data_IF_654845447600
#
_entry.id   IF_654845447600
#
_cell.length_a   1.000
_cell.length_b   1.000
_cell.length_c   1.000
_cell.angle_alpha   90.00
_cell.angle_beta   90.00
_cell.angle_gamma   90.00
#
_symmetry.space_group_name_H-M   'P 1'
#
loop_
_entity.id
_entity.type
_entity.pdbx_description
1 polymer ?
#
# COMPACT_ATOMS: atom_id res chain seq x y z
N UNK A 1 -23.10 -6.86 12.53
CA UNK A 1 -23.37 -8.17 13.73
C UNK A 1 -22.38 -7.93 14.95
N UNK A 2 -21.16 -7.78 14.57
CA UNK A 2 -20.19 -7.16 15.59
C UNK A 2 -20.23 -5.99 17.14
N UNK A 3 -20.57 -5.14 15.94
CA UNK A 3 -21.23 -3.81 16.21
C UNK A 3 -22.28 -4.04 16.69
N UNK A 4 -23.72 -4.09 16.33
CA UNK A 4 -25.01 -4.42 17.12
C UNK A 4 -25.01 -4.77 18.45
N UNK A 5 -23.90 -5.55 19.29
CA UNK A 5 -23.80 -5.76 20.48
C UNK A 5 -22.59 -5.01 20.90
N UNK A 6 -22.10 -3.82 20.35
CA UNK A 6 -20.96 -3.21 20.64
C UNK A 6 -21.25 -2.15 22.06
N UNK A 7 -22.30 -2.38 23.00
CA UNK A 7 -22.83 -2.44 24.45
C UNK A 7 -22.65 -3.32 25.20
N UNK A 8 -22.12 -4.36 25.05
CA UNK A 8 -22.22 -5.27 25.81
C UNK A 8 -20.57 -5.51 26.46
N UNK A 9 -19.70 -5.10 25.95
CA UNK A 9 -18.18 -4.61 25.86
C UNK A 9 -17.73 -3.66 26.06
N UNK A 10 -16.48 -4.03 26.75
CA UNK A 10 -15.93 -3.14 26.99
C UNK A 10 -14.71 -2.74 25.69
N UNK A 11 -14.51 -0.89 25.79
CA UNK A 11 -13.49 -0.36 24.77
C UNK A 11 -12.72 -1.16 24.38
N UNK A 12 -11.72 -1.83 25.39
CA UNK A 12 -10.83 -3.19 24.83
C UNK A 12 -11.07 -4.01 24.23
N UNK A 13 -12.07 -4.43 24.85
CA UNK A 13 -12.51 -6.00 24.60
C UNK A 13 -13.22 -6.07 22.88
N UNK A 14 -13.79 -4.36 22.77
CA UNK A 14 -14.08 -4.07 21.23
C UNK A 14 -12.99 -4.10 20.62
N UNK A 15 -12.44 -3.63 20.63
CA UNK A 15 -10.58 -3.22 19.77
C UNK A 15 -10.15 -5.03 19.60
N UNK A 16 -9.99 -5.36 20.54
CA UNK A 16 -9.56 -6.82 20.52
C UNK A 16 -10.33 -7.86 19.55
N UNK A 17 -11.67 -7.74 19.34
CA UNK A 17 -12.53 -8.30 18.34
C UNK A 17 -12.50 -7.68 17.16
N UNK A 18 -12.71 -6.73 17.25
CA UNK A 18 -12.29 -5.89 15.58
C UNK A 18 -10.86 -6.27 15.06
N UNK A 19 -9.57 -6.48 16.13
CA UNK A 19 -8.37 -6.72 15.44
C UNK A 19 -8.24 -7.86 14.79
N UNK A 20 -9.42 -9.03 14.95
CA UNK A 20 -9.44 -10.30 14.90
C UNK A 20 -9.86 -10.62 13.91
N UNK A 21 -11.70 -9.77 13.51
CA UNK A 21 -12.20 -9.58 12.20
C UNK A 21 -11.61 -8.84 11.45
N UNK A 22 -10.46 -7.85 11.56
CA UNK A 22 -9.70 -7.33 10.53
C UNK A 22 -8.55 -8.42 9.72
N UNK A 23 -8.27 -8.78 10.84
CA UNK A 23 -6.57 -10.00 10.29
C UNK A 23 -7.59 -11.02 10.17
N UNK A 24 -8.79 -11.65 10.22
CA UNK A 24 -9.31 -12.48 8.83
C UNK A 24 -9.59 -12.08 7.82
N UNK A 25 -10.02 -10.65 7.56
CA UNK A 25 -10.18 -10.05 6.39
C UNK A 25 -8.72 -10.49 5.35
N UNK A 26 -7.85 -9.59 6.17
CA UNK A 26 -6.70 -9.33 5.34
C UNK A 26 -6.24 -10.88 5.07
N UNK A 27 -6.67 -11.77 6.10
CA UNK A 27 -5.99 -13.44 5.76
C UNK A 27 -6.91 -14.12 4.45
N UNK A 28 -8.26 -13.42 4.25
CA UNK A 28 -9.16 -13.78 2.84
C UNK A 28 -8.35 -13.17 1.89
N UNK A 29 -8.21 -11.81 2.05
CA UNK A 29 -7.43 -10.56 0.94
C UNK A 29 -6.05 -11.63 0.22
N UNK A 30 -5.47 -11.97 1.21
CA UNK A 30 -3.35 -12.65 0.88
C UNK A 30 -4.25 -14.29 0.16
N UNK A 31 -5.17 -14.75 0.50
CA UNK A 31 -5.37 -15.92 -0.20
C UNK A 31 -6.33 -15.44 -1.77
N UNK A 32 -6.29 -14.72 -1.85
CA UNK A 32 -6.71 -13.78 -3.41
C UNK A 32 -8.15 -13.87 -3.37
N UNK A 33 -9.16 -13.87 -2.17
CA UNK A 33 -10.47 -13.44 -1.52
C UNK A 33 -10.89 -11.88 -1.63
N UNK A 34 -10.66 -11.43 -2.65
CA UNK A 34 -10.82 -9.66 -3.31
C UNK A 34 -12.43 -9.51 -2.36
N UNK A 35 -13.39 -10.23 -2.58
CA UNK A 35 -14.63 -9.85 -1.82
C UNK A 35 -14.73 -9.05 -0.41
N UNK A 36 -13.51 -9.97 0.25
CA UNK A 36 -13.07 -9.16 1.37
C UNK A 36 -12.83 -8.19 1.49
N UNK A 37 -12.29 -7.55 0.58
CA UNK A 37 -11.50 -5.29 0.62
C UNK A 37 -12.92 -4.90 1.08
N UNK A 38 -14.25 -4.90 0.66
CA UNK A 38 -15.26 -4.55 1.10
C UNK A 38 -15.44 -4.72 2.65
N UNK A 39 -15.55 -6.02 3.43
CA UNK A 39 -15.44 -6.46 4.72
C UNK A 39 -14.54 -5.28 5.47
N UNK A 40 -13.53 -5.53 4.73
CA UNK A 40 -12.37 -4.47 5.88
C UNK A 40 -12.43 -3.31 5.63
N UNK A 41 -12.86 -2.49 4.68
CA UNK A 41 -13.06 -1.35 4.32
C UNK A 41 -14.05 -0.99 5.41
N UNK A 42 -15.43 -1.45 5.72
CA UNK A 42 -16.33 -1.28 6.35
C UNK A 42 -16.01 -1.47 7.91
N UNK A 43 -15.15 -2.79 8.24
CA UNK A 43 -14.69 -2.28 9.40
C UNK A 43 -14.05 -1.49 9.67
N UNK A 44 -13.00 -0.98 9.04
CA UNK A 44 -11.89 -0.06 8.86
C UNK A 44 -13.13 1.65 9.12
N UNK A 45 -13.82 1.77 8.59
CA UNK A 45 -15.01 2.85 8.58
C UNK A 45 -15.24 2.67 10.06
N UNK A 46 -15.55 1.78 10.73
CA UNK A 46 -16.41 1.49 12.00
C UNK A 46 -15.12 1.57 12.86
N UNK A 47 -14.34 1.17 12.94
CA UNK A 47 -13.25 1.06 13.78
C UNK A 47 -12.71 2.30 14.06
N UNK A 48 -12.37 3.62 12.70
CA UNK A 48 -12.51 4.98 12.80
C UNK A 48 -13.38 5.54 13.48
N UNK A 49 -14.85 5.21 13.50
CA UNK A 49 -15.21 5.87 13.83
C UNK A 49 -15.99 6.02 15.51
N UNK A 50 -15.47 4.23 15.88
CA UNK A 50 -15.34 4.20 17.24
C UNK A 50 -14.14 4.08 17.82
N UNK A 51 -13.16 5.02 17.70
CA UNK A 51 -11.69 4.68 17.77
C UNK A 51 -11.34 3.76 18.65
N UNK A 52 -11.58 2.88 17.84
CA UNK A 52 -11.01 1.30 18.30
C UNK A 52 -9.86 0.89 17.45
N UNK A 53 -9.57 1.69 16.68
CA UNK A 53 -7.96 2.17 15.82
C UNK A 53 -6.97 2.31 16.05
N UNK A 54 -7.28 3.50 16.84
CA UNK A 54 -6.22 4.54 17.41
C UNK A 54 -5.57 4.03 18.96
N UNK A 55 -4.72 3.89 19.04
CA UNK A 55 -3.70 3.54 20.25
C UNK A 55 -3.34 4.43 20.86
N UNK A 56 -3.78 5.01 21.78
CA UNK A 56 -3.08 6.67 23.06
C UNK A 56 -3.19 7.84 21.47
N UNK A 57 -4.11 7.79 21.01
CA UNK A 57 -4.37 8.65 19.72
C UNK A 57 -3.69 8.61 18.73
N UNK A 58 -3.13 7.51 18.47
CA UNK A 58 -2.17 7.43 17.24
C UNK A 58 -2.55 5.95 16.27
N UNK A 59 -2.62 6.48 15.05
CA UNK A 59 -3.35 5.21 13.78
C UNK A 59 -1.78 4.93 13.60
N UNK A 60 -1.59 3.35 13.70
CA UNK A 60 -0.37 2.54 13.43
C UNK A 60 -0.26 3.06 11.67
N UNK A 61 1.04 2.99 11.23
CA UNK A 61 1.44 3.11 9.87
C UNK A 61 0.96 1.66 8.85
N UNK A 62 1.18 0.75 9.19
CA UNK A 62 0.54 -0.25 8.75
C UNK A 62 -1.36 -0.28 8.55
N UNK A 63 -1.84 0.04 10.00
CA UNK A 63 -3.13 0.23 9.71
C UNK A 63 -3.51 1.37 8.60
N UNK A 64 -3.46 2.82 8.24
CA UNK A 64 -3.16 3.60 7.67
C UNK A 64 -3.05 2.97 5.97
N UNK A 65 -2.07 1.66 6.15
CA UNK A 65 -1.63 1.80 4.40
C UNK A 65 -2.83 0.53 4.02
N UNK A 66 -3.15 0.19 5.42
CA UNK A 66 -4.09 -1.20 4.76
C UNK A 66 -5.70 -0.33 4.50
N UNK A 67 -6.10 0.44 4.97
CA UNK A 67 -7.23 1.35 5.12
C UNK A 67 -7.02 2.00 3.57
N UNK A 68 -6.14 2.61 3.17
CA UNK A 68 -6.03 2.86 2.11
C UNK A 68 -6.12 2.12 0.73
N UNK A 69 -5.08 0.74 1.26
CA UNK A 69 -5.34 -0.42 0.15
C UNK A 69 -6.71 -0.77 0.26
N UNK A 70 -7.35 -1.08 1.07
CA UNK A 70 -9.01 -1.23 0.84
C UNK A 70 -9.86 -0.26 0.29
N UNK A 71 -9.56 0.54 0.64
CA UNK A 71 -10.43 1.94 -0.30
C UNK A 71 -10.12 2.12 -1.68
N UNK A 72 -8.61 1.68 -2.18
CA UNK A 72 -8.22 1.94 -3.26
C UNK A 72 -8.86 0.40 -4.07
N UNK A 73 -9.01 -0.18 -3.48
CA UNK A 73 -9.39 -1.36 -4.30
C UNK A 73 -10.93 -1.58 -4.29
N UNK A 74 -11.96 -0.64 -3.31
CA UNK A 74 -13.19 -0.67 -3.23
C UNK A 74 -13.58 0.59 -4.60
N UNK A 75 -12.43 0.91 -5.32
CA UNK A 75 -12.63 2.11 -5.74
C UNK A 75 -13.14 3.88 -5.23
N UNK A 76 -13.05 3.79 -3.36
CA UNK A 76 -13.38 4.67 -3.19
C UNK A 76 -12.82 5.56 -3.09
N UNK A 77 -12.04 5.94 -4.36
CA UNK A 77 -10.98 7.22 -4.37
C UNK A 77 -11.02 8.42 -3.43
N UNK A 78 -12.50 9.32 -3.64
CA UNK A 78 -12.80 10.25 -2.85
C UNK A 78 -12.48 10.15 -1.45
N UNK A 79 -13.28 9.01 -0.56
CA UNK A 79 -13.07 8.39 1.00
C UNK A 79 -11.91 8.32 0.85
N UNK A 80 -11.02 8.14 0.31
CA UNK A 80 -9.42 7.34 0.14
C UNK A 80 -8.77 9.05 0.32
N UNK A 81 -9.11 10.03 -0.06
CA UNK A 81 -8.49 11.33 -0.11
C UNK A 81 -8.69 11.84 1.34
N UNK A 82 -9.70 12.61 1.63
CA UNK A 82 -10.24 12.96 2.57
C UNK A 82 -10.22 11.78 3.79
N UNK A 83 -9.90 10.74 4.02
CA UNK A 83 -9.52 9.90 4.92
C UNK A 83 -7.42 9.88 5.22
N UNK A 84 -6.91 10.35 4.05
CA UNK A 84 -5.85 10.38 4.38
C UNK A 84 -5.16 12.04 4.67
N UNK A 85 -5.92 13.19 4.35
CA UNK A 85 -5.62 14.70 5.13
C UNK A 85 -6.64 14.31 6.35
N UNK A 86 -7.43 13.66 6.98
CA UNK A 86 -8.07 13.89 8.16
C UNK A 86 -7.29 13.16 9.18
N UNK A 87 -6.62 12.07 8.85
CA UNK A 87 -5.53 10.93 9.63
C UNK A 87 -3.83 11.14 9.41
N UNK A 88 -3.74 12.19 8.47
CA UNK A 88 -1.89 12.34 8.53
C UNK A 88 -1.65 12.44 9.94
N UNK A 89 -1.82 13.82 10.67
CA UNK A 89 -1.44 13.96 12.05
C UNK A 89 -1.61 13.25 13.02
N UNK A 90 -2.47 12.15 13.01
CA UNK A 90 -2.74 10.83 14.09
C UNK A 90 -1.48 9.76 13.22
N UNK A 91 -0.72 9.88 12.81
CA UNK A 91 0.54 9.06 12.49
C UNK A 91 1.41 9.15 13.20
N UNK A 92 2.83 8.55 13.74
CA UNK A 92 3.53 8.98 14.28
C UNK A 92 4.76 9.58 13.70
N UNK A 93 5.18 10.87 14.14
CA UNK A 93 5.75 11.68 13.47
C UNK A 93 7.28 11.50 12.37
N UNK A 94 7.89 10.27 12.84
CA UNK A 94 8.81 9.88 12.36
C UNK A 94 8.23 9.13 10.91
N UNK A 95 7.18 8.38 10.84
CA UNK A 95 6.64 7.77 9.98
C UNK A 95 5.57 9.07 8.71
N UNK A 96 5.23 9.39 9.37
CA UNK A 96 4.41 10.64 8.65
C UNK A 96 4.41 10.87 7.03
N UNK A 97 5.41 11.35 7.04
CA UNK A 97 5.61 12.06 5.26
C UNK A 97 5.88 11.28 4.36
N UNK A 98 6.91 10.00 4.64
CA UNK A 98 6.63 9.04 4.26
C UNK A 98 5.42 8.32 3.49
N UNK A 99 5.09 7.37 4.77
CA UNK A 99 3.56 6.96 4.65
C UNK A 99 2.55 7.92 3.89
N UNK A 100 2.14 9.40 4.05
CA UNK A 100 1.47 9.98 3.51
C UNK A 100 2.08 10.23 1.70
N UNK A 101 3.17 10.65 1.49
CA UNK A 101 3.57 10.67 0.53
C UNK A 101 3.45 9.69 -0.34
N UNK A 102 3.69 8.18 0.00
CA UNK A 102 3.76 7.27 -0.92
C UNK A 102 1.97 6.92 -0.68
N UNK A 103 1.43 6.79 -0.11
CA UNK A 103 -0.01 6.47 -0.02
C UNK A 103 -0.64 7.56 -1.64
N UNK A 104 -0.29 8.93 -1.03
CA UNK A 104 -0.48 10.18 -2.38
C UNK A 104 -0.39 9.43 -3.95
N UNK A 105 0.99 9.09 -3.71
CA UNK A 105 1.37 8.30 -4.72
C UNK A 105 0.34 7.43 -5.33
N UNK A 106 0.16 6.48 -4.78
CA UNK A 106 -0.79 5.16 -4.54
C UNK A 106 -2.12 5.46 -4.85
N UNK A 107 -2.74 7.00 -4.68
CA UNK A 107 -4.06 7.65 -5.24
C UNK A 107 -3.99 8.21 -6.51
N UNK A 108 -2.94 8.90 -6.45
CA UNK A 108 -2.47 9.50 -8.10
C UNK A 108 -2.04 8.46 -8.97
N UNK A 109 -1.74 7.48 -8.51
CA UNK A 109 -1.70 6.13 -9.67
C UNK A 109 -3.09 5.36 -10.28
N UNK A 110 -3.92 5.54 -9.13
CA UNK A 110 -5.03 4.97 -9.43
C UNK A 110 -5.83 5.98 -10.22
N UNK A 111 -5.83 7.50 -9.67
CA UNK A 111 -6.24 8.55 -10.61
C UNK A 111 -6.11 8.56 -12.04
N UNK A 112 -5.15 7.75 -12.65
CA UNK A 112 -4.27 7.65 -13.92
C UNK A 112 -3.65 8.75 -14.14
N UNK A 113 -3.12 9.74 -12.52
CA UNK A 113 -2.36 11.17 -12.84
C UNK A 113 -0.49 10.18 -12.30
N UNK A 114 -0.02 9.74 -13.42
CA UNK A 114 0.99 8.88 -13.69
C UNK A 114 2.20 9.56 -13.14
N UNK A 115 2.62 10.69 -13.83
CA UNK A 115 3.45 12.33 -13.21
C UNK A 115 3.46 12.58 -11.81
N UNK A 116 2.40 12.71 -11.65
CA UNK A 116 1.93 13.58 -10.20
C UNK A 116 2.33 12.25 -9.16
N UNK A 117 2.02 11.19 -9.53
CA UNK A 117 2.59 9.72 -8.83
C UNK A 117 4.14 10.00 -8.34
N UNK A 118 4.83 9.90 -9.95
CA UNK A 118 6.43 9.83 -9.59
C UNK A 118 6.97 10.84 -8.81
N UNK A 119 6.56 12.39 -9.02
CA UNK A 119 6.71 13.50 -8.29
C UNK A 119 6.44 12.91 -6.84
N UNK A 120 5.41 12.80 -6.47
CA UNK A 120 5.54 12.07 -5.52
C UNK A 120 5.97 11.04 -4.23
N UNK A 121 6.48 9.80 -5.13
CA UNK A 121 7.87 8.51 -5.04
C UNK A 121 8.76 9.40 -4.96
N UNK A 122 9.46 10.67 -5.63
CA UNK A 122 10.82 10.69 -5.50
C UNK A 122 11.14 11.93 -4.69
N UNK A 123 10.05 12.92 -4.26
CA UNK A 123 10.15 13.51 -3.03
C UNK A 123 10.42 12.82 -1.35
N UNK A 124 9.35 11.76 -1.26
CA UNK A 124 9.76 11.50 -0.12
C UNK A 124 11.40 10.42 0.04
N UNK A 125 11.19 10.82 1.48
CA UNK A 125 12.69 9.74 1.75
C UNK A 125 11.98 8.67 2.45
N UNK A 126 12.73 7.45 1.56
CA UNK A 126 11.79 6.43 2.28
C UNK A 126 13.25 5.37 2.81
N UNK A 127 13.23 6.34 4.04
CA UNK A 127 14.72 5.26 4.70
C UNK A 127 14.34 3.78 5.44
N UNK A 128 13.01 3.61 5.40
CA UNK A 128 12.33 2.07 5.78
C UNK A 128 12.72 1.54 4.11
N UNK A 129 12.41 -0.26 4.78
CA UNK A 129 12.29 -0.67 3.31
C UNK A 129 11.12 -1.22 3.38
N UNK A 130 10.57 -1.09 4.53
CA UNK A 130 8.93 -1.49 4.07
C UNK A 130 8.10 -0.51 2.58
N UNK A 131 9.07 0.63 3.31
CA UNK A 131 7.96 1.42 2.17
C UNK A 131 8.97 1.89 0.78
N UNK A 132 10.14 1.72 1.09
CA UNK A 132 11.02 1.89 -0.39
C UNK A 132 11.15 0.69 -1.16
N UNK A 133 10.76 -0.81 -1.38
CA UNK A 133 10.55 -1.57 -2.03
C UNK A 133 9.32 -1.06 -2.82
N UNK A 134 8.28 -1.09 -1.64
CA UNK A 134 7.01 -0.83 -2.66
C UNK A 134 6.75 0.27 -3.74
N UNK A 135 7.64 1.23 -2.88
CA UNK A 135 7.98 2.60 -3.54
C UNK A 135 8.17 2.21 -5.13
N UNK A 136 9.39 2.07 -5.25
CA UNK A 136 10.35 1.65 -6.24
C UNK A 136 9.18 0.77 -7.67
N UNK A 137 8.60 -0.40 -6.38
CA UNK A 137 7.87 -1.27 -7.39
C UNK A 137 6.55 -0.31 -8.43
N UNK A 138 6.21 0.54 -7.37
CA UNK A 138 5.00 1.60 -8.01
C UNK A 138 5.86 2.30 -8.79
N UNK A 139 6.68 3.14 -8.73
CA UNK A 139 7.36 3.92 -9.65
C UNK A 139 8.14 2.78 -10.97
N UNK A 140 8.23 1.35 -10.83
CA UNK A 140 8.49 0.46 -11.82
C UNK A 140 7.70 0.46 -12.83
N UNK A 141 5.91 0.67 -12.51
CA UNK A 141 4.76 0.05 -13.19
C UNK A 141 4.71 1.50 -13.85
N UNK A 142 4.75 2.37 -13.19
CA UNK A 142 4.20 3.66 -13.82
C UNK A 142 5.27 4.31 -14.83
N UNK A 143 6.30 3.47 -14.72
CA UNK A 143 7.51 4.01 -15.89
C UNK A 143 7.22 3.07 -17.07
N UNK A 144 6.54 1.45 -16.70
CA UNK A 144 6.21 0.68 -17.95
C UNK A 144 5.00 1.44 -19.00
N UNK A 145 4.24 2.09 -18.30
CA UNK A 145 2.84 2.62 -18.67
C UNK A 145 3.00 4.04 -18.89
N UNK A 146 3.71 4.80 -18.93
CA UNK A 146 4.51 5.79 -19.81
C UNK A 146 5.27 5.72 -20.90
N UNK A 147 5.91 4.70 -21.23
CA UNK A 147 6.55 3.89 -22.01
C UNK A 147 7.81 4.41 -22.14
N UNK A 148 8.44 4.55 -21.48
CA UNK A 148 9.52 5.16 -20.73
C UNK A 148 10.40 4.35 -20.92
N UNK A 149 11.71 3.53 -21.91
CA UNK A 149 12.06 2.20 -21.79
C UNK A 149 13.16 2.21 -21.52
N UNK A 150 13.59 3.48 -21.55
CA UNK A 150 15.38 3.82 -20.93
C UNK A 150 16.08 3.98 -19.41
N UNK A 151 14.26 4.88 -19.12
CA UNK A 151 13.89 5.33 -17.47
C UNK A 151 14.19 3.53 -16.50
N UNK A 152 12.90 2.75 -17.64
CA UNK A 152 12.81 2.02 -17.03
C UNK A 152 13.63 0.94 -16.28
N UNK A 153 14.71 0.98 -17.66
CA UNK A 153 15.77 -0.47 -17.31
C UNK A 153 16.82 0.41 -16.27
N UNK A 154 17.32 1.48 -16.34
CA UNK A 154 18.10 2.22 -15.25
C UNK A 154 17.54 1.76 -14.14
N UNK A 155 16.14 1.90 -13.41
CA UNK A 155 15.73 2.03 -12.42
C UNK A 155 15.64 0.17 -12.04
N UNK A 156 15.32 -0.25 -12.93
CA UNK A 156 15.54 -1.64 -12.76
C UNK A 156 16.80 -2.73 -12.04
N UNK A 157 17.99 -1.56 -12.89
CA UNK A 157 19.30 -1.90 -12.43
C UNK A 157 19.27 -1.32 -11.17
N UNK A 158 18.86 -0.40 -10.60
CA UNK A 158 19.00 0.50 -9.85
C UNK A 158 18.66 -0.06 -8.16
N UNK A 159 17.37 -0.92 -8.94
CA UNK A 159 16.28 -1.23 -7.95
C UNK A 159 17.16 -3.09 -7.29
N UNK A 160 17.82 -3.14 -8.59
CA UNK A 160 18.42 -4.52 -8.17
C UNK A 160 19.82 -4.33 -6.99
N UNK A 161 20.65 -3.34 -7.56
CA UNK A 161 21.33 -2.85 -6.58
C UNK A 161 20.85 -2.69 -5.64
N UNK A 162 19.99 -1.72 -5.31
CA UNK A 162 19.40 -1.67 -3.82
C UNK A 162 19.20 -2.86 -3.01
N UNK A 163 18.17 -4.07 -3.51
CA UNK A 163 18.34 -5.12 -3.13
C UNK A 163 19.23 -5.67 -2.67
N UNK A 164 20.32 -5.90 -3.40
CA UNK A 164 21.64 -6.52 -2.83
C UNK A 164 22.56 -6.12 -2.06
N UNK A 165 22.76 -4.76 -2.24
CA UNK A 165 23.06 -3.62 -0.96
C UNK A 165 22.34 -3.51 0.89
N UNK A 166 21.23 -3.48 0.39
CA UNK A 166 20.71 -3.46 1.48
C UNK A 166 20.28 -5.04 2.32
N UNK A 167 21.12 -5.67 1.61
CA UNK A 167 20.68 -7.37 2.11
C UNK A 167 19.87 -7.90 2.64
N UNK A 168 18.17 -7.73 1.62
CA UNK A 168 17.16 -8.05 2.05
C UNK A 168 17.04 -9.23 1.17
N UNK A 169 16.35 -9.98 2.19
CA UNK A 169 16.24 -11.45 2.94
C UNK A 169 14.86 -12.33 2.25
N UNK A 170 14.72 -13.56 1.80
CA UNK A 170 13.15 -14.18 2.33
C UNK A 170 12.49 -13.64 0.78
N UNK A 171 11.33 -13.83 1.60
CA UNK A 171 10.19 -13.54 0.64
C UNK A 171 10.28 -12.68 -0.57
N UNK A 172 10.40 -11.44 0.34
CA UNK A 172 10.42 -9.94 -0.14
C UNK A 172 11.75 -9.92 -0.99
N UNK A 173 12.88 -10.28 -1.15
CA UNK A 173 13.97 -10.58 -2.17
C UNK A 173 13.60 -11.26 -3.45
N UNK A 174 13.07 -12.19 -3.61
CA UNK A 174 12.66 -13.28 -4.35
C UNK A 174 11.49 -12.63 -4.97
N UNK A 175 10.61 -11.89 -4.27
CA UNK A 175 9.26 -11.46 -5.53
C UNK A 175 9.50 -10.63 -5.93
N UNK A 176 10.42 -9.00 -5.63
CA UNK A 176 11.19 -8.01 -6.28
C UNK A 176 12.29 -8.61 -7.01
N UNK A 177 13.13 -9.60 -7.15
CA UNK A 177 13.90 -9.97 -8.07
C UNK A 177 12.98 -10.82 -9.04
N UNK A 178 12.17 -10.97 -8.69
CA UNK A 178 11.10 -11.97 -9.71
C UNK A 178 10.09 -11.12 -10.60
N UNK A 179 9.96 -9.70 -9.90
CA UNK A 179 9.13 -8.60 -10.61
C UNK A 179 10.73 -7.63 -12.00
N UNK A 180 11.58 -7.75 -11.18
CA UNK A 180 12.58 -7.23 -11.80
C UNK A 180 13.20 -8.20 -13.24
N UNK A 181 13.21 -9.11 -13.24
CA UNK A 181 13.36 -10.67 -14.20
C UNK A 181 11.81 -10.14 -15.09
N UNK A 182 11.01 -10.29 -15.18
CA UNK A 182 9.37 -10.71 -15.48
C UNK A 182 9.48 -8.91 -16.36
N UNK A 183 9.56 -7.75 -15.89
CA UNK A 183 9.83 -6.58 -16.13
C UNK A 183 10.89 -6.27 -17.58
N UNK A 184 12.10 -7.26 -16.90
CA UNK A 184 12.56 -6.99 -18.25
C UNK A 184 12.50 -8.11 -19.45
N UNK A 185 11.69 -8.80 -19.54
CA UNK A 185 11.62 -9.90 -20.49
C UNK A 185 10.19 -9.34 -21.00
N UNK A 186 9.27 -8.71 -20.54
CA UNK A 186 8.89 -7.94 -21.20
C UNK A 186 8.78 -6.68 -22.05
N UNK A 187 10.00 -6.18 -22.03
CA UNK A 187 10.34 -5.09 -22.87
C UNK A 187 11.96 -5.82 -23.45
N UNK A 188 11.77 -7.05 -23.49
CA UNK A 188 12.82 -7.46 -24.69
C UNK A 188 11.90 -8.54 -25.74
N UNK A 189 10.36 -8.39 -25.47
CA UNK A 189 9.79 -9.32 -25.79
C UNK A 189 9.30 -8.72 -27.43
N UNK A 190 9.51 -9.23 -28.40
CA UNK A 190 9.36 -8.28 -29.87
C UNK A 190 7.96 -9.26 -29.89
N UNK A 191 6.69 -7.92 -29.99
CA UNK A 191 5.41 -8.14 -29.87
C UNK A 191 5.06 -9.79 -31.60
N UNK A 192 5.76 -9.28 -32.58
CA UNK A 192 5.73 -9.75 -33.87
C UNK A 192 6.53 -11.20 -33.82
N UNK A 193 7.10 -11.69 -32.98
CA UNK A 193 7.55 -13.25 -32.43
C UNK A 193 6.66 -14.39 -32.05
N UNK A 194 5.81 -14.45 -32.87
CA UNK A 194 4.81 -15.59 -32.23
C UNK A 194 5.56 -16.87 -32.70
N UNK A 195 6.54 -17.06 -31.31
CA UNK A 195 6.42 -18.85 -31.50
C UNK A 195 5.82 -19.46 -30.30
#
# INVERSE_FOLDING_TARGET
ALFDHAACFSLEELRELHLIALNFCIRQINVSNRSYFHEALDLYREGLHKDTLLENGYLSRFTYHNIVAAGLQCGELTWVDHFMDQYKNAMERTYRDSTYSFNRAKLAYARGRLRDALGLLQTANYRDLLLNLPAKALALKIYYELDEPDVLQNHLTAMRTFIHRKRVIGYHRTNYLNLIRLTQRLLTINVFDKK
#
